data_IF_181090314055
#
_entry.id   IF_181090314055
#
_cell.length_a   1.000
_cell.length_b   1.000
_cell.length_c   1.000
_cell.angle_alpha   90.00
_cell.angle_beta   90.00
_cell.angle_gamma   90.00
#
_symmetry.space_group_name_H-M   'P 1'
#
loop_
_entity.id
_entity.type
_entity.pdbx_description
1 polymer ?
#
# COMPACT_ATOMS: atom_id res chain seq x y z
N UNK A 1 16.34 4.15 -4.81
CA UNK A 1 14.88 5.24 -4.38
C UNK A 1 14.43 4.68 -3.16
N UNK A 2 13.69 5.92 -2.57
CA UNK A 2 13.66 5.67 -1.05
C UNK A 2 11.65 4.91 -1.42
N UNK A 3 11.70 4.39 -0.45
CA UNK A 3 10.08 3.43 -0.46
C UNK A 3 9.74 2.84 0.77
N UNK A 4 8.46 2.96 0.97
CA UNK A 4 7.61 2.61 2.05
C UNK A 4 7.44 1.04 1.90
N UNK A 5 7.88 0.23 2.31
CA UNK A 5 7.46 -0.95 2.62
C UNK A 5 6.32 -1.63 3.69
N UNK A 6 5.11 -1.68 3.16
CA UNK A 6 4.24 -2.77 4.42
C UNK A 6 4.35 -4.32 4.12
N UNK A 7 4.86 -4.88 4.87
CA UNK A 7 5.97 -6.14 5.03
C UNK A 7 4.13 -6.97 5.99
N UNK A 8 3.22 -7.39 5.53
CA UNK A 8 2.36 -8.14 6.02
C UNK A 8 2.24 -9.13 6.70
N UNK A 9 3.14 -9.89 6.77
CA UNK A 9 3.76 -11.77 7.11
C UNK A 9 4.26 -11.28 8.57
N UNK A 10 5.37 -9.69 8.62
CA UNK A 10 5.57 -9.43 10.06
C UNK A 10 5.15 -8.24 10.54
N UNK A 11 4.31 -8.16 9.86
CA UNK A 11 3.05 -6.58 10.46
C UNK A 11 4.25 -5.56 10.21
N UNK A 12 5.06 -5.01 9.52
CA UNK A 12 6.02 -4.11 9.38
C UNK A 12 5.85 -2.89 8.57
N UNK A 13 5.65 -1.55 9.10
CA UNK A 13 5.47 -0.42 7.81
C UNK A 13 7.18 -0.21 7.75
N UNK A 14 7.91 -0.09 7.38
CA UNK A 14 9.58 -0.24 7.00
C UNK A 14 9.85 0.96 6.02
N UNK A 15 10.72 1.84 6.40
CA UNK A 15 11.45 2.81 5.02
C UNK A 15 12.41 2.04 4.67
N UNK A 16 12.73 2.05 3.01
CA UNK A 16 13.43 0.93 2.74
C UNK A 16 14.00 1.95 0.84
N UNK A 17 14.87 1.32 1.12
CA UNK A 17 15.72 1.58 -0.47
C UNK A 17 15.79 0.79 -1.39
N UNK A 18 15.33 0.65 -2.38
CA UNK A 18 14.91 -0.20 -3.67
C UNK A 18 15.26 0.39 -4.59
N UNK A 19 15.96 -0.31 -5.79
CA UNK A 19 16.14 -0.38 -7.34
C UNK A 19 15.10 0.42 -8.05
N UNK A 20 14.88 1.21 -8.85
CA UNK A 20 14.02 1.67 -9.72
C UNK A 20 13.44 0.53 -11.04
N UNK A 21 14.13 -1.16 -10.51
CA UNK A 21 13.21 -2.06 -11.47
C UNK A 21 12.23 -3.17 -10.91
N UNK A 22 11.80 -3.64 -11.79
CA UNK A 22 10.33 -4.21 -11.89
C UNK A 22 10.94 -5.84 -10.87
N UNK A 23 12.29 -5.88 -11.26
CA UNK A 23 12.35 -7.23 -10.93
C UNK A 23 12.61 -7.23 -9.04
N UNK A 24 13.16 -6.17 -8.67
CA UNK A 24 13.14 -5.31 -7.17
C UNK A 24 11.98 -5.42 -6.51
N UNK A 25 10.85 -5.02 -7.00
CA UNK A 25 9.53 -5.01 -6.60
C UNK A 25 8.69 -6.25 -6.52
N UNK A 26 9.56 -7.12 -7.56
CA UNK A 26 8.71 -8.40 -7.63
C UNK A 26 9.37 -9.26 -6.88
N UNK A 27 10.43 -9.19 -5.94
CA UNK A 27 11.31 -9.71 -5.08
C UNK A 27 11.17 -9.48 -3.84
N UNK A 28 10.66 -8.09 -3.63
CA UNK A 28 10.42 -7.68 -2.25
C UNK A 28 8.85 -8.17 -2.15
N UNK A 29 7.94 -7.91 -3.00
CA UNK A 29 6.88 -8.03 -2.94
C UNK A 29 6.11 -9.54 -2.50
N UNK A 30 7.34 -10.26 -3.25
CA UNK A 30 7.12 -11.41 -3.34
C UNK A 30 6.06 -12.09 -4.32
N UNK A 31 6.17 -11.71 -5.61
CA UNK A 31 5.06 -11.99 -6.36
C UNK A 31 5.57 -12.02 -8.00
N UNK A 32 4.96 -11.97 -8.87
CA UNK A 32 5.76 -12.45 -10.12
C UNK A 32 4.89 -11.28 -11.44
N UNK A 33 3.71 -10.67 -10.77
CA UNK A 33 2.89 -9.99 -11.54
C UNK A 33 2.29 -8.48 -10.49
N UNK A 34 3.15 -7.34 -10.76
CA UNK A 34 2.60 -6.04 -9.82
C UNK A 34 1.14 -5.51 -10.35
N UNK A 35 0.51 -4.82 -9.78
CA UNK A 35 -0.37 -3.85 -10.01
C UNK A 35 -0.37 -2.68 -9.34
N UNK A 36 -0.52 -1.55 -9.86
CA UNK A 36 -0.02 -0.12 -9.61
C UNK A 36 -1.11 0.52 -9.11
N UNK A 37 -1.91 0.53 -7.94
CA UNK A 37 -2.98 2.03 -7.57
C UNK A 37 -2.38 2.61 -7.41
N UNK A 38 -2.79 4.06 -7.54
CA UNK A 38 -2.77 5.49 -7.56
C UNK A 38 -3.28 6.09 -6.07
N UNK A 39 -2.81 6.47 -5.29
CA UNK A 39 -3.13 7.35 -3.54
C UNK A 39 -2.74 8.39 -4.11
N UNK A 40 -3.48 9.51 -4.52
CA UNK A 40 -2.97 10.70 -4.54
C UNK A 40 -1.88 10.49 -5.86
N UNK A 41 -1.09 11.12 -5.33
CA UNK A 41 0.36 11.76 -6.13
C UNK A 41 1.39 10.53 -5.65
N UNK A 42 1.35 9.44 -4.63
CA UNK A 42 1.73 8.68 -4.39
C UNK A 42 1.36 6.84 -4.88
N UNK A 43 2.18 6.25 -5.32
CA UNK A 43 1.35 4.49 -6.06
C UNK A 43 1.66 3.73 -4.74
N UNK A 44 0.88 2.88 -4.96
CA UNK A 44 0.58 1.69 -4.91
C UNK A 44 1.23 0.59 -5.21
N UNK A 45 1.85 -0.66 -4.90
CA UNK A 45 2.56 -1.30 -5.72
C UNK A 45 2.33 -2.47 -4.52
N UNK A 46 1.48 -3.32 -5.48
CA UNK A 46 1.12 -4.68 -5.19
C UNK A 46 0.74 -5.74 -6.19
N UNK A 47 0.50 -7.27 -5.49
CA UNK A 47 0.50 -8.47 -5.90
C UNK A 47 -0.69 -8.31 -6.61
N UNK A 48 -0.73 -8.34 -7.95
CA UNK A 48 -1.85 -8.23 -8.98
C UNK A 48 -3.06 -9.60 -8.90
N UNK A 49 -2.22 -10.77 -8.39
CA UNK A 49 -3.01 -12.07 -8.47
C UNK A 49 -3.22 -11.82 -6.18
N UNK A 50 -2.84 -11.33 -6.08
CA UNK A 50 -2.84 -11.13 -4.51
C UNK A 50 -4.07 -12.00 -4.04
N UNK A 51 -5.90 -11.71 -4.69
CA UNK A 51 -6.90 -12.26 -4.00
C UNK A 51 -6.61 -13.62 -4.78
N UNK A 52 -6.01 -13.92 -5.31
CA UNK A 52 -5.82 -15.26 -6.46
C UNK A 52 -5.45 -16.45 -5.60
N UNK A 53 -4.20 -16.04 -5.35
CA UNK A 53 -3.18 -16.20 -4.39
C UNK A 53 -3.26 -16.69 -2.97
N UNK A 54 -2.91 -17.91 -1.85
CA UNK A 54 -2.54 -18.37 -1.11
C UNK A 54 -2.45 -17.63 -0.28
N UNK A 55 -2.29 -16.05 -0.10
CA UNK A 55 -1.72 -14.88 1.14
C UNK A 55 -2.75 -15.13 2.25
N UNK A 56 -2.36 -15.83 3.44
CA UNK A 56 -2.44 -15.70 4.53
C UNK A 56 -2.75 -14.25 5.49
N UNK A 57 -2.14 -13.56 4.97
CA UNK A 57 -2.14 -11.77 5.81
C UNK A 57 -2.14 -10.84 4.59
N UNK A 58 -2.60 -9.90 5.11
CA UNK A 58 -2.68 -8.17 4.35
C UNK A 58 -3.01 -6.94 5.24
N UNK A 59 -3.46 -6.47 4.33
CA UNK A 59 -3.53 -4.87 5.56
C UNK A 59 -4.60 -4.14 4.26
N UNK A 60 -5.06 -3.16 5.10
CA UNK A 60 -5.84 -1.76 4.72
C UNK A 60 -4.94 -1.14 5.26
N UNK A 61 -5.51 0.03 4.10
CA UNK A 61 -4.76 1.94 4.19
C UNK A 61 -6.17 2.65 4.75
N UNK A 62 -6.11 2.96 6.08
CA UNK A 62 -7.19 3.57 6.47
C UNK A 62 -8.75 3.11 6.07
N UNK A 63 -9.37 3.80 5.23
CA UNK A 63 -11.06 2.64 5.26
C UNK A 63 -10.76 2.21 3.86
N UNK A 64 -9.54 2.05 3.36
CA UNK A 64 -9.62 1.17 1.74
C UNK A 64 -10.05 -0.12 2.53
N UNK A 65 -9.56 -0.51 0.87
CA UNK A 65 -10.60 -2.49 0.82
C UNK A 65 -9.21 -2.88 1.37
N UNK A 66 -8.79 -4.54 1.93
CA UNK A 66 -8.07 -5.13 1.94
C UNK A 66 -6.94 -5.58 0.92
N UNK A 67 -6.20 -5.31 1.24
CA UNK A 67 -5.17 -6.03 0.22
C UNK A 67 -4.52 -7.01 0.59
N UNK A 68 -4.45 -8.25 -0.61
CA UNK A 68 -3.66 -9.45 0.53
C UNK A 68 -1.87 -9.57 0.18
N UNK A 69 -1.38 -9.45 1.05
CA UNK A 69 0.25 -9.70 0.63
C UNK A 69 0.87 -8.78 1.25
N UNK A 70 2.23 -8.20 0.90
CA UNK A 70 2.90 -6.84 1.11
C UNK A 70 2.84 -6.14 -0.31
N UNK A 71 3.05 -4.42 -0.05
CA UNK A 71 3.25 -3.84 -0.76
C UNK A 71 4.35 -2.40 -0.89
N UNK A 72 4.40 -2.04 -1.70
CA UNK A 72 5.58 -0.99 -1.92
C UNK A 72 4.79 0.49 -2.19
N UNK A 73 5.02 1.50 -1.33
CA UNK A 73 4.80 3.01 -1.36
C UNK A 73 5.27 3.45 -1.98
N UNK A 74 5.78 4.47 -3.37
CA UNK A 74 6.68 4.85 -4.22
C UNK A 74 6.22 6.39 -4.50
N UNK A 75 6.80 7.35 -4.99
CA UNK A 75 6.36 8.58 -5.85
C UNK A 75 6.05 8.42 -7.16
N UNK A 76 5.60 9.30 -8.02
CA UNK A 76 5.69 9.12 -9.26
C UNK A 76 5.76 10.56 -9.65
N UNK A 77 7.17 9.97 -10.86
CA UNK A 77 7.43 11.46 -11.60
C UNK A 77 7.15 11.81 -13.16
N UNK A 78 5.67 12.93 -12.51
CA UNK A 78 5.08 12.82 -13.95
C UNK A 78 5.63 13.19 -15.13
N UNK A 79 7.06 14.10 -14.76
CA UNK A 79 7.41 14.76 -16.24
C UNK A 79 8.32 13.64 -17.01
N UNK A 80 8.62 12.46 -15.64
CA UNK A 80 9.69 11.76 -16.54
C UNK A 80 9.00 10.22 -16.67
N UNK A 81 7.78 10.14 -16.00
CA UNK A 81 6.31 9.22 -16.53
C UNK A 81 7.15 7.67 -15.85
N UNK A 82 7.71 7.63 -14.69
CA UNK A 82 8.68 7.08 -14.12
C UNK A 82 8.04 7.34 -12.19
N UNK A 83 8.88 6.37 -11.66
CA UNK A 83 8.70 6.39 -10.01
C UNK A 83 9.87 7.25 -9.68
N UNK A 84 9.48 7.57 -8.70
CA UNK A 84 10.18 8.57 -7.79
C UNK A 84 10.37 7.90 -6.39
N UNK A 85 11.15 8.92 -5.53
CA UNK A 85 11.01 8.50 -4.07
C UNK A 85 9.99 8.74 -3.24
N UNK A 86 9.33 7.59 -2.50
CA UNK A 86 8.15 8.42 -1.76
C UNK A 86 8.54 9.44 -0.43
N UNK A 87 7.66 10.29 -0.99
CA UNK A 87 7.33 11.56 0.18
C UNK A 87 6.64 11.31 1.47
N UNK A 88 6.33 10.37 1.82
CA UNK A 88 5.06 10.72 2.87
C UNK A 88 6.18 10.53 3.90
N UNK A 89 5.79 10.55 5.17
CA UNK A 89 6.16 9.83 6.60
C UNK A 89 6.16 8.36 6.84
N UNK A 90 7.00 7.37 7.27
CA UNK A 90 6.85 6.20 7.38
C UNK A 90 5.81 6.47 8.63
N UNK A 91 5.70 6.77 9.54
CA UNK A 91 5.11 7.14 10.71
C UNK A 91 3.81 7.23 10.16
N UNK A 92 3.34 7.94 9.54
CA UNK A 92 2.12 8.46 8.73
C UNK A 92 1.36 7.15 8.36
N UNK A 93 2.25 6.12 7.31
CA UNK A 93 1.76 5.32 6.75
C UNK A 93 1.42 4.17 7.96
N UNK A 94 2.35 3.78 8.60
CA UNK A 94 2.01 3.14 9.78
C UNK A 94 1.19 3.33 10.97
N UNK A 95 0.61 4.41 10.78
CA UNK A 95 -0.60 4.56 11.79
C UNK A 95 -1.98 4.46 10.81
N UNK A 96 -1.51 4.38 9.96
CA UNK A 96 -3.50 4.15 8.63
C UNK A 96 -2.96 2.59 8.52
N UNK A 97 -1.72 2.24 8.38
CA UNK A 97 -2.16 0.49 7.82
C UNK A 97 -2.59 -0.18 9.09
N UNK A 98 -3.74 -1.23 8.73
CA UNK A 98 -4.29 -2.01 9.97
C UNK A 98 -4.04 -3.27 8.94
N UNK A 99 -3.19 -4.19 9.43
CA UNK A 99 -3.03 -5.31 9.29
C UNK A 99 -3.99 -6.36 9.55
N UNK A 100 -4.42 -7.55 8.80
CA UNK A 100 -5.84 -8.37 8.63
C UNK A 100 -5.29 -9.68 8.40
N UNK A 101 -5.48 -10.74 9.49
CA UNK A 101 -5.68 -12.39 8.86
C UNK A 101 -6.55 -12.71 7.95
N UNK A 102 -6.18 -13.01 7.09
CA UNK A 102 -7.20 -13.68 5.97
C UNK A 102 -7.39 -15.00 6.03
N UNK A 103 -7.01 -15.59 6.88
CA UNK A 103 -7.15 -16.68 7.48
C UNK A 103 -8.79 -16.87 8.07
N UNK A 104 -8.49 -15.63 9.20
CA UNK A 104 -9.56 -15.08 9.94
C UNK A 104 -10.94 -14.47 9.45
N UNK A 105 -10.29 -13.54 8.32
CA UNK A 105 -11.43 -12.53 7.76
C UNK A 105 -10.54 -12.48 6.02
N UNK A 106 -11.30 -13.98 5.69
CA UNK A 106 -11.27 -13.73 4.09
C UNK A 106 -11.29 -12.16 3.34
N UNK A 107 -10.54 -11.56 2.47
CA UNK A 107 -11.15 -11.29 1.66
C UNK A 107 -11.89 -11.67 0.90
N UNK A 108 -13.66 -10.06 -0.09
CA UNK A 108 -14.46 -10.82 -1.25
C UNK A 108 -13.44 -11.29 -2.57
N UNK A 109 -13.63 -11.95 -2.71
CA UNK A 109 -13.22 -12.34 -4.58
C UNK A 109 -12.90 -11.24 -5.33
N UNK A 110 -12.52 -11.26 -6.19
CA UNK A 110 -12.13 -9.55 -6.99
C UNK A 110 -13.31 -9.55 -7.65
N UNK A 111 -13.84 -8.17 -7.42
CA UNK A 111 -14.89 -8.04 -8.23
C UNK A 111 -14.41 -7.09 -9.43
N UNK A 112 -15.19 -6.91 -10.58
CA UNK A 112 -14.16 -6.05 -11.49
C UNK A 112 -13.38 -5.14 -11.14
N UNK A 113 -11.89 -5.23 -11.39
CA UNK A 113 -11.35 -4.09 -10.67
C UNK A 113 -10.97 -4.08 -9.45
N UNK A 114 -10.24 -3.47 -9.11
CA UNK A 114 -10.22 -2.60 -7.70
C UNK A 114 -10.68 -1.70 -8.15
N UNK A 115 -12.47 -1.64 -8.15
CA UNK A 115 -13.40 -0.64 -8.25
C UNK A 115 -13.38 0.41 -6.63
N UNK A 116 -13.46 -0.44 -5.16
CA UNK A 116 -12.81 0.14 -4.08
C UNK A 116 -11.54 0.90 -4.31
N UNK A 117 -10.54 0.62 -4.79
CA UNK A 117 -9.03 1.59 -4.77
C UNK A 117 -9.62 2.79 -5.30
N UNK A 118 -10.25 2.85 -6.07
CA UNK A 118 -10.92 4.22 -6.89
C UNK A 118 -11.11 5.39 -5.77
N UNK A 119 -12.13 4.81 -4.75
CA UNK A 119 -12.11 5.42 -3.68
C UNK A 119 -11.46 6.07 -2.65
N UNK A 120 -9.82 5.61 -3.20
CA UNK A 120 -8.92 6.38 -2.40
C UNK A 120 -8.84 7.75 -4.13
N UNK A 121 -9.83 8.78 -3.77
CA UNK A 121 -9.88 9.79 -4.40
C UNK A 121 -8.82 10.97 -3.73
N UNK A 122 -7.75 11.74 -4.20
CA UNK A 122 -6.88 12.70 -3.51
C UNK A 122 -7.91 13.16 -2.38
N UNK A 123 -9.28 13.55 -2.27
CA UNK A 123 -9.81 14.01 -1.16
C UNK A 123 -9.83 13.06 -0.01
N UNK A 124 -10.13 11.59 -0.31
CA UNK A 124 -10.67 10.22 0.75
C UNK A 124 -9.10 10.27 1.47
N UNK A 125 -7.96 10.25 0.83
CA UNK A 125 -6.72 10.20 1.05
C UNK A 125 -6.77 11.46 2.16
N UNK A 126 -6.78 12.92 1.75
CA UNK A 126 -6.62 13.61 2.46
C UNK A 126 -6.94 13.48 3.98
N UNK A 127 -8.44 13.25 3.77
CA UNK A 127 -9.32 13.47 4.89
C UNK A 127 -8.78 12.02 6.15
N UNK A 128 -8.44 10.89 5.09
CA UNK A 128 -7.87 9.84 6.14
C UNK A 128 -6.48 10.41 6.98
N UNK A 129 -5.79 11.13 6.15
CA UNK A 129 -4.51 11.62 6.09
C UNK A 129 -4.75 12.56 7.64
N UNK A 130 -5.41 13.59 7.23
CA UNK A 130 -5.78 14.37 8.31
C UNK A 130 -6.45 13.64 9.73
N UNK A 131 -7.39 12.08 9.59
CA UNK A 131 -7.66 11.86 10.79
C UNK A 131 -6.82 11.20 10.96
N UNK A 132 -5.58 10.59 10.66
CA UNK A 132 -4.42 9.88 11.12
C UNK A 132 -3.45 10.80 11.82
N UNK A 133 -3.55 12.19 11.49
CA UNK A 133 -2.65 13.55 12.08
C UNK A 133 -3.29 14.01 13.27
N UNK A 134 -4.88 14.13 13.86
CA UNK A 134 -5.32 14.64 14.44
C UNK A 134 -5.34 13.06 15.77
N UNK A 135 -5.28 11.86 15.40
CA UNK A 135 -5.03 10.88 16.31
C UNK A 135 -3.55 11.02 16.46
N UNK A 136 -2.46 11.31 15.89
CA UNK A 136 -1.14 11.24 16.24
C UNK A 136 -1.09 12.68 17.52
N UNK A 137 -1.84 13.32 16.75
CA UNK A 137 -1.69 14.81 18.17
C UNK A 137 -2.90 14.41 19.37
N UNK A 138 -3.58 13.55 19.16
CA UNK A 138 -4.19 13.35 20.71
C UNK A 138 -3.58 12.19 21.65
N UNK A 139 -2.74 11.53 20.80
CA UNK A 139 -1.83 10.24 21.56
C UNK A 139 -0.62 11.17 21.84
N UNK A 140 -0.37 12.01 22.54
CA UNK A 140 0.96 12.71 22.38
C UNK A 140 1.19 13.31 23.92
#
# INVERSE_FOLDING_TARGET
>A
MRAIFINAVDRKVEEVQINNELEAFYSKIGCEIIQILHLGRTLLIVDEEGRLRDWKVGFRIGQGEGIAGNALLVGEDHDAEDFADCRLPVELIAEMTHFLDLEKTPLPPPAFGFAAITDLSPASIEKARAEALRDLEQHR
#
